data_IF_085755638759
#
_entry.id   IF_085755638759
#
_cell.length_a   1.000
_cell.length_b   1.000
_cell.length_c   1.000
_cell.angle_alpha   90.00
_cell.angle_beta   90.00
_cell.angle_gamma   90.00
#
_symmetry.space_group_name_H-M   'P 1'
#
loop_
_entity.id
_entity.type
_entity.pdbx_description
1 polymer ?
#
# COMPACT_ATOMS: atom_id res chain seq x y z
N UNK A 1 14.04 -8.45 5.12
CA UNK A 1 13.87 -7.46 3.19
C UNK A 1 12.71 -7.69 2.95
N UNK A 2 11.91 -6.47 2.37
CA UNK A 2 10.25 -6.84 2.27
C UNK A 2 9.82 -7.39 0.79
N UNK A 3 8.85 -7.80 1.26
CA UNK A 3 7.75 -8.55 0.31
C UNK A 3 6.65 -7.98 -0.28
N UNK A 4 6.76 -7.96 -1.82
CA UNK A 4 5.45 -7.33 -2.47
C UNK A 4 4.71 -8.81 -3.08
N UNK A 5 2.98 -8.64 -3.00
CA UNK A 5 2.43 -9.47 -3.47
C UNK A 5 1.09 -8.88 -3.91
N UNK A 6 0.68 -9.06 -5.14
CA UNK A 6 -0.10 -8.32 -5.75
C UNK A 6 -1.15 -10.10 -6.86
N UNK A 7 -2.51 -9.89 -6.21
CA UNK A 7 -3.61 -10.78 -7.33
C UNK A 7 -4.89 -9.69 -7.77
N UNK A 8 -4.96 -10.14 -8.67
CA UNK A 8 -6.23 -9.60 -9.98
C UNK A 8 -6.88 -10.81 -10.72
N UNK A 9 -8.26 -10.85 -10.11
CA UNK A 9 -8.40 -12.32 -10.98
C UNK A 9 -9.87 -12.92 -10.63
N UNK A 10 -10.08 -14.11 -10.32
CA UNK A 10 -11.75 -14.65 -10.04
C UNK A 10 -11.55 -15.82 -8.76
N UNK A 11 -10.50 -15.79 -8.17
CA UNK A 11 -11.02 -16.06 -6.82
C UNK A 11 -10.49 -15.33 -5.55
N UNK A 12 -11.31 -15.57 -4.28
CA UNK A 12 -10.94 -15.32 -3.30
C UNK A 12 -9.21 -14.39 -2.88
N UNK A 13 -8.89 -13.70 -2.93
CA UNK A 13 -7.65 -12.41 -2.69
C UNK A 13 -7.15 -13.11 -1.80
N UNK A 14 -7.62 -13.23 -0.54
CA UNK A 14 -7.05 -13.16 0.89
C UNK A 14 -6.45 -14.43 0.81
N UNK A 15 -6.44 -15.80 0.81
CA UNK A 15 -5.40 -16.93 0.76
C UNK A 15 -4.57 -17.05 -0.32
N UNK A 16 -4.48 -16.30 -1.24
CA UNK A 16 -3.97 -15.90 -2.14
C UNK A 16 -2.49 -15.27 -1.94
N UNK A 17 -2.70 -14.12 -0.96
CA UNK A 17 -2.36 -13.07 -0.56
C UNK A 17 -1.27 -13.85 0.39
N UNK A 18 -2.01 -14.29 1.58
CA UNK A 18 -1.77 -15.06 2.71
C UNK A 18 -0.01 -15.81 2.46
N UNK A 19 -0.53 -16.78 1.21
CA UNK A 19 -0.13 -17.80 1.01
C UNK A 19 1.14 -16.89 0.42
N UNK A 20 1.74 -16.38 -0.69
CA UNK A 20 2.32 -15.75 -1.26
C UNK A 20 3.33 -14.49 -0.22
N UNK A 21 2.92 -14.25 1.15
CA UNK A 21 3.30 -13.79 2.01
C UNK A 21 4.30 -14.79 3.14
N UNK A 22 3.47 -16.01 3.08
CA UNK A 22 4.23 -16.77 3.97
C UNK A 22 5.49 -17.71 2.98
N UNK A 23 5.56 -17.55 1.93
CA UNK A 23 6.61 -17.88 1.10
C UNK A 23 7.96 -16.81 1.03
N UNK A 24 7.16 -15.74 1.11
CA UNK A 24 8.65 -14.40 1.46
C UNK A 24 9.12 -14.24 2.91
N UNK A 25 8.57 -15.09 4.07
CA UNK A 25 8.82 -14.99 5.27
C UNK A 25 10.67 -15.20 5.52
N UNK A 26 11.18 -16.13 4.98
CA UNK A 26 12.84 -16.43 4.73
C UNK A 26 13.15 -15.06 4.94
N UNK A 27 12.75 -14.62 4.14
CA UNK A 27 13.51 -12.83 4.11
C UNK A 27 13.76 -12.26 5.54
N UNK A 28 13.07 -12.85 6.32
CA UNK A 28 12.94 -11.55 7.79
C UNK A 28 12.09 -10.37 7.16
N UNK A 29 11.24 -10.01 8.61
CA UNK A 29 10.59 -8.61 8.32
C UNK A 29 10.04 -8.53 9.53
N UNK A 30 9.44 -7.33 9.69
CA UNK A 30 8.85 -7.14 11.07
C UNK A 30 7.49 -6.80 11.40
N UNK A 31 6.85 -6.62 10.10
CA UNK A 31 5.41 -6.45 10.02
C UNK A 31 4.54 -7.13 8.81
N UNK A 32 3.14 -7.08 8.54
CA UNK A 32 3.09 -7.97 7.83
C UNK A 32 1.58 -6.74 7.27
N UNK A 33 0.82 -6.88 6.38
CA UNK A 33 -0.51 -6.38 6.33
C UNK A 33 -1.02 -6.53 4.47
N UNK A 34 -2.44 -6.27 4.51
CA UNK A 34 -3.19 -6.75 3.22
C UNK A 34 -3.95 -5.72 3.15
N UNK A 35 -4.40 -5.32 1.68
CA UNK A 35 -5.37 -4.12 1.30
C UNK A 35 -5.76 -5.35 -0.28
N UNK A 36 -7.77 -4.86 -0.22
CA UNK A 36 -8.49 -5.64 -0.69
C UNK A 36 -9.80 -4.58 -0.88
N UNK A 37 -10.43 -4.85 -2.55
CA UNK A 37 -11.46 -4.41 -2.38
C UNK A 37 -12.36 -5.57 -2.02
N UNK A 38 -13.01 -5.76 -1.23
CA UNK A 38 -14.21 -6.23 -0.92
C UNK A 38 -15.53 -6.15 -1.77
N UNK A 39 -16.14 -7.21 -0.84
CA UNK A 39 -17.76 -7.81 -2.01
C UNK A 39 -18.14 -5.96 -1.98
N UNK A 40 -18.72 -5.54 -1.21
CA UNK A 40 -18.91 -4.08 -1.02
C UNK A 40 -18.38 -2.95 -1.82
N UNK A 41 -17.36 -3.20 -2.08
CA UNK A 41 -16.60 -2.58 -3.20
C UNK A 41 -15.66 -1.33 -2.18
N UNK A 42 -15.59 -1.47 -1.22
CA UNK A 42 -15.07 -1.03 0.14
C UNK A 42 -13.65 -1.33 -0.11
N UNK A 43 -12.66 -0.45 0.55
CA UNK A 43 -11.14 -0.83 0.44
C UNK A 43 -10.98 -1.23 1.76
N UNK A 44 -10.52 -2.78 2.20
CA UNK A 44 -10.25 -3.37 3.52
C UNK A 44 -8.68 -3.24 3.70
N UNK A 45 -8.18 -2.62 4.62
CA UNK A 45 -7.03 -2.68 4.85
C UNK A 45 -6.35 -3.08 6.58
N UNK A 46 -5.96 -4.53 6.66
CA UNK A 46 -5.49 -5.05 7.48
C UNK A 46 -4.24 -4.83 7.77
N UNK A 47 -3.66 -4.68 8.90
CA UNK A 47 -2.06 -4.62 8.80
C UNK A 47 -1.24 -5.01 10.61
N UNK A 48 -0.67 -6.00 11.10
CA UNK A 48 -0.08 -5.69 12.00
C UNK A 48 1.49 -6.12 12.44
N UNK A 49 1.66 -5.41 13.64
CA UNK A 49 3.41 -6.10 13.92
C UNK A 49 3.72 -6.93 13.97
N UNK A 50 4.58 -8.00 13.52
CA UNK A 50 4.74 -9.59 13.66
C UNK A 50 4.65 -10.36 12.72
N UNK A 51 4.22 -11.51 12.75
CA UNK A 51 4.28 -12.31 11.69
C UNK A 51 3.30 -11.98 10.84
N UNK A 52 3.11 -13.12 9.92
CA UNK A 52 2.04 -13.80 8.91
C UNK A 52 0.96 -14.00 9.64
N UNK A 53 1.24 -15.14 10.66
CA UNK A 53 0.04 -15.80 11.26
C UNK A 53 -0.47 -14.56 12.20
N UNK A 54 0.36 -13.56 13.12
CA UNK A 54 -0.59 -12.64 13.44
C UNK A 54 -1.15 -12.01 12.63
N UNK A 55 -1.11 -11.45 11.35
CA UNK A 55 -2.21 -10.71 10.44
C UNK A 55 -3.12 -11.80 10.16
N UNK A 56 -3.12 -13.62 10.43
CA UNK A 56 -4.08 -14.20 9.91
C UNK A 56 -5.21 -14.01 11.11
N UNK A 57 -4.39 -14.51 12.24
CA UNK A 57 -5.21 -14.57 13.56
C UNK A 57 -6.04 -12.82 13.56
N UNK A 58 -5.41 -11.90 13.60
CA UNK A 58 -6.00 -10.26 13.06
C UNK A 58 -7.63 -10.14 12.36
N UNK A 59 -7.26 -11.34 11.10
CA UNK A 59 -8.28 -11.07 10.35
C UNK A 59 -9.38 -12.10 10.50
N UNK A 60 -9.55 -12.99 11.44
CA UNK A 60 -10.21 -14.02 11.73
C UNK A 60 -12.19 -13.69 11.78
N UNK A 61 -12.06 -12.30 12.46
CA UNK A 61 -13.34 -11.84 12.47
C UNK A 61 -13.73 -10.67 11.73
N UNK A 62 -12.65 -10.53 10.56
CA UNK A 62 -12.87 -9.62 9.68
C UNK A 62 -13.31 -9.78 8.70
N UNK A 63 -13.45 -9.15 7.63
CA UNK A 63 -14.11 -9.18 5.93
C UNK A 63 -13.07 -8.75 5.34
N UNK A 64 -12.93 -10.18 4.56
CA UNK A 64 -11.58 -10.89 3.73
C UNK A 64 -12.27 -11.12 2.12
N UNK A 65 -13.19 -10.67 2.54
CA UNK A 65 -13.75 -11.15 0.91
C UNK A 65 -13.35 -10.14 -0.19
N UNK A 66 -13.30 -10.72 -1.71
CA UNK A 66 -12.52 -9.61 -2.60
C UNK A 66 -12.10 -10.69 -3.08
N UNK A 67 -11.21 -10.15 -4.71
CA UNK A 67 -11.10 -10.89 -5.80
C UNK A 67 -9.89 -10.00 -5.97
N UNK A 68 -9.54 -8.75 -5.47
CA UNK A 68 -8.17 -8.37 -6.08
C UNK A 68 -7.64 -7.54 -4.77
N UNK A 69 -6.30 -7.27 -4.31
CA UNK A 69 -5.79 -7.16 -3.74
C UNK A 69 -4.27 -7.24 -3.18
N UNK A 70 -3.68 -6.49 -2.64
CA UNK A 70 -2.07 -6.57 -2.34
C UNK A 70 -1.57 -6.53 -1.01
N UNK A 71 -0.45 -7.30 -1.14
CA UNK A 71 0.17 -7.34 0.40
C UNK A 71 1.82 -7.21 0.50
N UNK A 72 1.91 -7.13 1.44
CA UNK A 72 3.72 -6.25 1.90
C UNK A 72 3.77 -7.18 3.32
N UNK A 73 5.16 -7.46 3.09
CA UNK A 73 6.10 -7.78 4.55
C UNK A 73 6.76 -6.97 4.48
N UNK A 74 7.42 -6.20 5.85
CA UNK A 74 7.76 -5.04 5.79
C UNK A 74 9.31 -5.27 6.42
N UNK A 75 10.57 -4.87 6.36
CA UNK A 75 11.30 -4.49 6.57
C UNK A 75 11.75 -2.92 7.42
N UNK A 76 11.55 -2.36 8.42
CA UNK A 76 11.50 -0.94 8.50
C UNK A 76 12.55 -0.27 8.37
N UNK A 77 12.27 0.63 7.69
CA UNK A 77 13.67 1.52 6.99
C UNK A 77 13.04 2.93 7.79
N UNK A 78 12.41 3.54 7.29
CA UNK A 78 11.38 4.77 8.02
C UNK A 78 10.41 4.44 8.65
N UNK A 79 10.07 5.22 9.93
CA UNK A 79 9.49 4.90 11.43
C UNK A 79 9.50 3.18 12.03
N UNK A 80 9.62 3.36 13.11
CA UNK A 80 9.45 2.12 14.12
C UNK A 80 8.55 0.82 13.37
N UNK A 81 8.71 -0.38 13.95
CA UNK A 81 7.88 -1.36 13.69
C UNK A 81 6.92 -0.99 14.45
N UNK A 82 5.46 -1.00 13.48
CA UNK A 82 4.52 -0.86 13.87
C UNK A 82 3.00 -0.89 13.25
N UNK A 83 2.05 -1.49 13.42
CA UNK A 83 0.97 -1.54 12.80
C UNK A 83 0.92 -0.37 12.12
N UNK A 84 0.73 0.47 12.24
CA UNK A 84 0.50 2.08 11.62
C UNK A 84 1.74 2.41 10.31
N UNK A 85 2.86 1.86 11.04
CA UNK A 85 3.77 1.96 9.84
C UNK A 85 3.82 0.83 9.08
N UNK A 86 3.12 -0.09 9.27
CA UNK A 86 3.25 -1.20 8.04
C UNK A 86 2.60 -1.08 7.07
N UNK A 87 2.47 -1.63 5.91
CA UNK A 87 2.26 -1.80 4.51
C UNK A 87 0.52 -2.50 4.38
N UNK A 88 -0.20 -2.18 3.79
CA UNK A 88 -0.12 -0.97 3.03
C UNK A 88 -0.60 0.16 3.64
N UNK A 89 -0.66 1.12 3.08
CA UNK A 89 -0.61 2.58 3.36
C UNK A 89 -1.86 3.06 2.41
N UNK A 90 -2.85 3.68 2.89
CA UNK A 90 -3.78 4.25 2.12
C UNK A 90 -3.97 5.87 1.73
N UNK A 91 -4.61 6.27 1.11
CA UNK A 91 -4.85 7.89 0.84
C UNK A 91 -5.92 8.30 1.88
N UNK A 92 -6.21 9.71 2.33
CA UNK A 92 -6.61 10.03 3.00
C UNK A 92 -8.34 9.85 3.17
N UNK A 93 -9.04 9.92 1.77
CA UNK A 93 -10.40 9.32 1.48
C UNK A 93 -10.01 7.78 1.65
N UNK A 94 -9.65 7.03 1.55
CA UNK A 94 -9.30 5.42 1.68
C UNK A 94 -9.92 5.12 0.38
N UNK A 95 -9.80 6.03 -0.57
CA UNK A 95 -9.97 5.10 -1.93
C UNK A 95 -8.70 4.38 -2.65
N UNK A 96 -7.57 4.42 -2.64
CA UNK A 96 -6.48 3.80 -2.92
C UNK A 96 -5.54 3.49 -1.63
N UNK A 97 -4.82 2.70 -2.19
CA UNK A 97 -3.78 1.87 -1.24
C UNK A 97 -2.31 1.51 -2.07
N UNK A 98 -1.58 1.52 -1.55
CA UNK A 98 0.45 1.27 -1.74
C UNK A 98 0.54 0.09 -1.08
N UNK A 99 1.43 -0.21 -1.47
CA UNK A 99 2.77 -1.25 -0.89
C UNK A 99 4.12 -0.71 -1.88
N UNK A 100 4.73 -0.88 -1.04
CA UNK A 100 6.35 -0.08 -1.66
C UNK A 100 7.16 -0.87 -1.00
N UNK A 101 8.55 -0.95 -1.82
CA UNK A 101 9.44 -1.07 -1.68
C UNK A 101 10.62 -0.41 -2.08
N UNK A 102 11.82 -0.34 -1.21
CA UNK A 102 12.80 1.08 -1.12
C UNK A 102 12.59 2.38 -0.52
N UNK A 103 13.24 3.05 -0.58
CA UNK A 103 13.33 4.19 -0.48
C UNK A 103 13.29 5.61 -0.98
N UNK A 104 12.41 6.56 -0.68
CA UNK A 104 12.19 7.83 -1.36
C UNK A 104 12.92 8.95 -0.99
N UNK A 105 13.85 9.18 -1.65
CA UNK A 105 14.81 10.48 -1.03
C UNK A 105 14.32 11.35 -0.22
N UNK A 106 13.53 12.01 -1.60
CA UNK A 106 12.72 13.46 -1.26
C UNK A 106 11.45 13.44 -0.60
N UNK A 107 11.36 12.45 0.18
CA UNK A 107 9.34 12.46 0.81
C UNK A 107 9.61 13.37 1.70
N UNK A 108 10.48 14.08 2.60
CA UNK A 108 10.45 15.01 3.13
C UNK A 108 9.88 16.30 2.86
N UNK A 109 10.29 16.62 1.95
CA UNK A 109 10.04 17.69 0.66
C UNK A 109 8.81 17.74 0.58
N UNK A 110 8.01 16.03 -0.41
CA UNK A 110 6.90 16.21 -0.57
C UNK A 110 5.76 16.30 0.72
N UNK A 111 6.15 15.58 1.73
CA UNK A 111 5.32 15.65 2.50
C UNK A 111 4.82 17.03 3.43
N UNK A 112 6.05 17.70 3.65
CA UNK A 112 6.03 19.53 4.09
C UNK A 112 4.53 19.87 2.74
N UNK A 113 5.01 19.59 1.45
CA UNK A 113 4.30 20.47 0.58
C UNK A 113 2.55 19.98 0.53
N UNK A 114 2.93 18.61 0.78
CA UNK A 114 1.67 18.25 0.93
C UNK A 114 0.65 18.50 2.07
N UNK A 115 1.26 18.58 2.99
CA UNK A 115 0.59 19.10 4.96
C UNK A 115 0.79 20.51 5.02
N UNK A 116 1.26 21.80 3.82
CA UNK A 116 0.58 22.68 3.42
C UNK A 116 -0.38 22.92 2.98
N UNK A 117 -0.95 22.19 2.35
CA UNK A 117 -1.93 22.01 1.09
C UNK A 117 -3.07 21.15 1.97
N UNK A 118 -2.59 20.67 3.37
CA UNK A 118 -3.91 20.56 3.79
C UNK A 118 -4.31 18.98 4.28
N UNK A 119 -3.12 18.20 3.79
CA UNK A 119 -2.97 16.56 3.50
C UNK A 119 -2.88 16.22 4.67
N UNK A 120 -3.66 15.48 5.43
CA UNK A 120 -3.00 14.72 6.64
C UNK A 120 -2.45 13.37 6.29
N UNK A 121 -1.47 13.33 7.20
CA UNK A 121 -0.69 11.68 7.29
C UNK A 121 -1.15 11.14 8.60
N UNK A 122 -0.74 9.71 8.65
CA UNK A 122 -1.10 8.41 9.63
C UNK A 122 0.15 8.27 10.13
N UNK A 123 1.19 8.11 9.52
CA UNK A 123 2.61 7.32 9.69
C UNK A 123 3.48 7.99 9.25
N UNK A 124 4.59 7.67 9.93
CA UNK A 124 6.03 7.99 10.11
C UNK A 124 6.79 7.65 8.19
N UNK A 125 5.85 6.80 7.41
CA UNK A 125 6.81 6.29 6.56
C UNK A 125 6.61 7.35 5.03
N UNK A 126 7.81 6.87 4.36
CA UNK A 126 7.75 7.36 2.92
C UNK A 126 6.80 7.23 2.29
N UNK A 127 6.39 6.14 2.16
CA UNK A 127 5.43 5.29 1.85
C UNK A 127 4.05 5.79 1.59
N UNK A 128 3.32 6.45 2.55
CA UNK A 128 2.51 7.48 2.88
C UNK A 128 2.26 8.70 2.08
N UNK A 129 3.82 8.93 1.96
CA UNK A 129 3.76 10.39 0.64
C UNK A 129 3.18 9.65 -0.47
N UNK A 130 3.60 9.02 -0.91
CA UNK A 130 3.16 8.27 -2.52
C UNK A 130 2.02 8.24 -2.55
N UNK A 131 1.72 7.60 -1.45
CA UNK A 131 -0.39 7.08 -1.78
C UNK A 131 -0.63 8.71 -1.29
N UNK A 132 -0.90 9.67 -0.86
CA UNK A 132 -1.13 10.76 -0.84
C UNK A 132 -0.85 12.18 -1.76
N UNK A 133 -0.11 12.12 -2.26
CA UNK A 133 0.60 12.32 -3.77
C UNK A 133 -0.34 11.95 -4.51
N UNK A 134 -0.46 10.74 -4.71
CA UNK A 134 -0.83 10.15 -5.83
C UNK A 134 -2.49 10.70 -5.80
N UNK A 135 -3.19 10.77 -4.77
CA UNK A 135 -4.28 11.36 -4.52
C UNK A 135 -4.41 12.76 -4.65
N UNK A 136 -3.85 13.30 -4.01
CA UNK A 136 -3.77 14.75 -4.24
C UNK A 136 -3.44 15.22 -5.97
N UNK A 137 -2.32 14.82 -6.72
CA UNK A 137 -2.14 14.89 -8.04
C UNK A 137 -4.12 14.42 -8.78
N UNK A 138 -4.22 13.31 -8.60
CA UNK A 138 -5.12 13.00 -8.90
C UNK A 138 -6.97 13.75 -8.98
N UNK A 139 -6.84 14.34 -8.09
CA UNK A 139 -8.76 14.84 -7.34
C UNK A 139 -7.96 16.01 -7.87
N UNK A 140 -7.17 17.08 -8.02
CA UNK A 140 -6.36 18.80 -8.28
C UNK A 140 -6.89 18.51 -9.87
N UNK A 141 -5.89 17.18 -10.74
CA UNK A 141 -6.34 17.23 -11.80
C UNK A 141 -7.41 16.49 -12.77
N UNK A 142 -7.80 15.67 -11.87
CA UNK A 142 -9.10 15.01 -12.49
C UNK A 142 -9.25 14.39 -13.50
N UNK A 143 -7.86 13.34 -13.03
CA UNK A 143 -7.33 12.50 -14.03
C UNK A 143 -7.62 11.05 -13.38
N UNK A 144 -7.20 9.71 -13.99
CA UNK A 144 -7.54 8.64 -13.45
C UNK A 144 -6.23 8.34 -13.16
N UNK A 145 -6.19 6.60 -12.41
CA UNK A 145 -5.04 6.41 -11.24
C UNK A 145 -3.90 6.46 -12.09
N UNK A 146 -4.15 5.49 -12.96
CA UNK A 146 -2.83 5.20 -14.19
C UNK A 146 -2.20 6.59 -14.47
N UNK A 147 -2.96 7.78 -15.15
CA UNK A 147 -2.30 9.23 -15.07
C UNK A 147 -1.43 9.84 -13.76
N UNK A 148 -2.49 9.85 -13.07
CA UNK A 148 -2.17 10.02 -11.71
C UNK A 148 -0.71 9.20 -10.90
N UNK A 149 -0.40 8.12 -11.20
CA UNK A 149 0.31 7.36 -10.63
C UNK A 149 1.94 7.89 -11.76
N UNK A 150 1.55 8.00 -13.02
CA UNK A 150 2.56 8.26 -13.83
C UNK A 150 3.42 9.99 -13.44
N UNK A 151 2.06 11.00 -13.22
CA UNK A 151 2.90 12.19 -12.57
C UNK A 151 3.45 12.23 -11.10
N UNK A 152 2.91 11.19 -10.13
CA UNK A 152 3.79 11.27 -9.15
C UNK A 152 4.75 10.82 -8.80
N UNK A 153 4.90 9.87 -9.99
CA UNK A 153 6.39 8.82 -10.41
C UNK A 153 7.51 10.02 -10.81
N UNK A 154 7.00 11.10 -11.61
CA UNK A 154 7.89 12.13 -12.30
C UNK A 154 8.55 13.19 -11.07
N UNK A 155 8.16 12.74 -9.83
CA UNK A 155 8.20 13.92 -8.35
C UNK A 155 9.00 13.18 -7.43
N UNK A 156 8.91 11.09 -7.74
CA UNK A 156 10.36 10.67 -6.75
C UNK A 156 11.26 10.21 -6.68
N UNK A 157 11.96 10.91 -6.00
CA UNK A 157 14.07 10.78 -6.11
C UNK A 157 14.01 9.61 -5.27
N UNK A 158 14.56 8.26 -6.24
CA UNK A 158 15.09 7.07 -5.19
C UNK A 158 14.92 5.73 -6.13
N UNK A 159 14.89 4.90 -5.62
CA UNK A 159 14.69 3.63 -6.22
C UNK A 159 13.68 3.10 -5.20
N UNK A 160 12.46 2.50 -6.13
CA UNK A 160 11.27 1.85 -5.40
C UNK A 160 11.15 0.72 -6.57
N UNK A 161 9.86 0.43 -5.62
CA UNK A 161 8.54 -0.83 -6.67
C UNK A 161 7.64 -0.61 -5.66
N UNK A 162 6.89 -0.77 -6.42
CA UNK A 162 5.19 -0.21 -6.23
C UNK A 162 4.59 -1.04 -7.00
N UNK A 163 2.88 -1.24 -5.62
CA UNK A 163 1.99 -1.72 -6.44
C UNK A 163 0.37 -0.62 -5.58
N UNK A 164 -0.24 -0.39 -6.59
CA UNK A 164 -1.50 0.60 -6.44
C UNK A 164 -2.40 -0.12 -6.66
N UNK A 165 -3.73 -0.15 -5.76
CA UNK A 165 -5.20 -0.52 -6.19
C UNK A 165 -5.66 1.00 -5.88
N UNK A 166 -7.02 0.67 -6.36
CA UNK A 166 -7.91 2.07 -6.44
C UNK A 166 -9.41 1.58 -6.56
N UNK A 167 -10.67 1.64 -5.15
CA UNK A 167 -11.57 0.63 -5.11
C UNK A 167 -12.70 1.24 -5.88
N UNK A 168 -12.39 2.42 -6.53
CA UNK A 168 -12.78 2.82 -7.45
C UNK A 168 -12.68 1.94 -9.11
N UNK A 169 -11.92 1.45 -9.36
CA UNK A 169 -11.55 0.37 -10.49
C UNK A 169 -10.73 -0.72 -10.13
N UNK A 170 -12.03 -1.58 -9.40
CA UNK A 170 -11.23 -3.15 -8.90
C UNK A 170 -10.78 -4.20 -10.48
N UNK A 171 -10.83 -3.37 -11.76
CA UNK A 171 -10.35 -4.46 -12.29
C UNK A 171 -8.95 -3.89 -12.83
N UNK A 172 -8.01 -3.25 -12.17
CA UNK A 172 -6.91 -3.00 -12.28
C UNK A 172 -5.92 -2.76 -11.07
N UNK A 173 -4.77 -3.28 -11.42
CA UNK A 173 -3.47 -2.47 -10.18
C UNK A 173 -2.40 -2.48 -11.11
N UNK A 174 -2.20 -1.23 -10.52
CA UNK A 174 -0.89 -0.27 -10.61
C UNK A 174 0.50 -1.12 -10.51
N UNK A 175 1.58 -1.38 -11.29
CA UNK A 175 2.66 -1.86 -10.87
C UNK A 175 3.92 -0.69 -11.32
N UNK A 176 4.91 -0.33 -10.71
CA UNK A 176 6.35 0.02 -11.32
C UNK A 176 7.31 -0.09 -10.43
N UNK A 177 8.40 0.02 -11.41
CA UNK A 177 10.02 -0.25 -10.72
C UNK A 177 10.72 0.47 -11.38
N UNK A 178 11.66 1.14 -10.25
CA UNK A 178 13.10 2.30 -10.92
C UNK A 178 13.84 1.72 -9.94
N UNK A 179 15.32 1.61 -10.18
CA UNK A 179 16.13 0.91 -10.05
C UNK A 179 17.10 2.36 -10.19
#
# INVERSE_FOLDING_TARGET
MCGIVGYIGKRQVFPILIKGLKRLEYRGYDSAGVAMINDNGDLSVYKTKGKVADLERFCEDKDISGTVGIAHTRWATHGEPSSVNAHPHYSESKNIAIIHNGIIENYADLKKKLVADGVKFRSDTDTEVIVQLIEYIQTRKNVDLLTAVRFALTQLIGAYAIAVLDKRDKDQIIAARKQ
#
